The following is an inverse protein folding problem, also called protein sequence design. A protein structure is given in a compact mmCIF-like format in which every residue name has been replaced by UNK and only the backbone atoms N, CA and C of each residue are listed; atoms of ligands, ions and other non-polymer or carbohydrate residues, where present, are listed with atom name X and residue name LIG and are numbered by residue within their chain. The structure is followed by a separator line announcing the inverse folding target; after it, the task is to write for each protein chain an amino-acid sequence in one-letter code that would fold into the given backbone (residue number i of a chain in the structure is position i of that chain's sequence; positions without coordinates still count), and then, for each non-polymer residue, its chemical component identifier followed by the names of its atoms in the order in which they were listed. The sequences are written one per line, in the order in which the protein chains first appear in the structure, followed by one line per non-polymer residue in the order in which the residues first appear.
data_IF_985278764295
#
_entry.id   IF_985278764295
#
_cell.length_a   1.000
_cell.length_b   1.000
_cell.length_c   1.000
_cell.angle_alpha   90.00
_cell.angle_beta   90.00
_cell.angle_gamma   90.00
#
_symmetry.space_group_name_H-M   'P 1'
#
loop_
_entity.id
_entity.type
_entity.pdbx_description
1 polymer ?
#
# COMPACT_ATOMS: atom_id res chain seq x y z
N UNK A 1 4.17 -50.20 32.00
CA UNK A 1 4.35 -50.84 33.58
C UNK A 1 5.40 -50.03 34.13
N UNK A 2 5.73 -49.05 34.26
CA UNK A 2 5.77 -48.03 35.74
C UNK A 2 6.71 -48.12 36.00
N UNK A 3 7.96 -47.43 36.55
CA UNK A 3 8.75 -46.96 37.18
C UNK A 3 8.80 -46.43 38.15
N UNK A 4 9.59 -46.15 39.08
CA UNK A 4 9.64 -45.78 40.55
C UNK A 4 9.72 -44.17 40.23
N UNK A 5 9.28 -43.71 41.71
CA UNK A 5 9.31 -42.73 42.37
C UNK A 5 9.45 -42.68 43.55
N UNK A 6 10.64 -41.84 43.76
CA UNK A 6 10.71 -41.93 45.90
C UNK A 6 11.73 -40.81 46.36
N UNK A 7 11.52 -40.04 46.75
CA UNK A 7 11.73 -38.59 47.71
C UNK A 7 11.81 -37.49 47.33
N UNK A 8 11.87 -36.13 47.80
CA UNK A 8 12.59 -35.45 49.31
C UNK A 8 12.30 -34.32 49.44
N UNK A 9 11.82 -34.44 50.72
CA UNK A 9 12.18 -33.27 51.90
C UNK A 9 11.67 -31.98 51.70
N UNK A 10 10.93 -31.41 52.41
CA UNK A 10 10.58 -30.11 52.64
C UNK A 10 11.54 -29.18 54.22
N UNK A 11 11.97 -28.30 53.40
CA UNK A 11 12.99 -28.08 54.65
C UNK A 11 12.60 -26.35 54.93
N UNK A 12 12.27 -26.04 56.19
CA UNK A 12 11.89 -24.72 57.18
C UNK A 12 13.49 -23.94 57.19
N UNK A 13 13.35 -22.94 56.74
CA UNK A 13 14.63 -21.53 57.05
C UNK A 13 13.81 -20.71 57.79
N UNK A 14 13.97 -20.53 58.95
CA UNK A 14 13.28 -19.11 59.38
C UNK A 14 14.37 -18.02 59.81
N UNK A 15 14.05 -16.88 60.04
CA UNK A 15 15.20 -15.20 60.14
C UNK A 15 14.45 -14.11 59.06
N UNK A 16 14.31 -13.47 60.57
CA UNK A 16 13.99 -11.92 60.34
C UNK A 16 14.29 -10.90 59.65
N UNK A 17 13.95 -9.92 59.30
CA UNK A 17 14.02 -8.46 58.63
C UNK A 17 12.52 -7.73 59.13
N UNK A 18 13.20 -6.80 59.60
CA UNK A 18 11.76 -5.68 60.53
C UNK A 18 11.48 -4.89 59.16
N UNK A 19 10.58 -4.86 58.12
CA UNK A 19 10.29 -3.56 57.18
C UNK A 19 8.91 -3.08 58.62
N UNK A 20 9.36 -1.68 58.88
CA UNK A 20 8.14 -0.97 59.29
C UNK A 20 7.37 -0.50 58.08
N UNK A 21 5.81 -0.74 57.87
CA UNK A 21 5.08 -0.31 57.29
C UNK A 21 4.59 0.97 58.08
N UNK A 22 4.89 2.63 57.51
CA UNK A 22 4.38 3.19 57.71
C UNK A 22 3.45 3.44 57.24
N UNK A 23 2.12 3.65 57.68
CA UNK A 23 0.08 3.60 57.06
C UNK A 23 0.06 5.20 56.56
N UNK A 24 1.27 5.99 56.02
CA UNK A 24 0.82 7.11 55.69
C UNK A 24 1.81 7.57 54.12
N UNK A 25 1.97 6.54 52.99
CA UNK A 25 1.66 6.53 51.85
C UNK A 25 0.26 6.17 51.53
N UNK A 26 0.09 7.67 50.89
CA UNK A 26 -1.39 7.96 50.38
C UNK A 26 -1.20 7.40 48.80
N UNK A 27 -2.36 7.02 48.35
CA UNK A 27 -2.23 5.95 47.41
C UNK A 27 -2.23 6.92 46.10
N UNK A 28 -1.64 8.23 46.34
CA UNK A 28 -1.83 9.09 45.02
C UNK A 28 -0.71 9.34 44.09
N UNK A 29 0.40 8.44 44.55
CA UNK A 29 1.90 8.71 44.44
C UNK A 29 2.26 7.65 43.52
N UNK A 30 1.41 6.73 42.71
CA UNK A 30 2.14 5.57 41.92
C UNK A 30 1.17 6.24 40.10
N UNK A 31 1.57 7.97 39.85
CA UNK A 31 1.45 8.11 38.40
C UNK A 31 2.75 8.22 38.18
N UNK A 32 3.21 7.10 37.82
CA UNK A 32 4.43 6.99 37.14
C UNK A 32 4.25 8.11 36.39
N UNK A 33 5.20 9.03 36.66
CA UNK A 33 5.32 10.62 35.45
C UNK A 33 6.21 9.69 33.87
N UNK A 34 6.39 8.67 34.24
CA UNK A 34 7.32 8.38 32.96
C UNK A 34 6.57 7.11 31.95
N UNK A 35 5.25 7.04 32.24
CA UNK A 35 4.19 6.70 31.64
C UNK A 35 3.94 7.17 30.20
N UNK A 36 4.66 7.90 29.47
CA UNK A 36 4.51 8.40 28.31
C UNK A 36 4.45 7.02 27.57
N UNK A 37 2.98 6.83 26.47
CA UNK A 37 3.72 5.95 25.49
C UNK A 37 4.75 6.52 24.41
N UNK A 38 4.45 5.01 23.77
CA UNK A 38 5.69 5.40 22.38
C UNK A 38 5.34 6.45 21.13
N UNK A 39 6.07 7.32 21.09
CA UNK A 39 5.94 8.43 19.96
C UNK A 39 6.18 7.53 18.28
N UNK A 40 5.55 7.53 17.65
CA UNK A 40 4.93 7.09 16.54
C UNK A 40 5.03 8.30 15.06
N UNK A 41 5.51 7.95 13.72
CA UNK A 41 4.58 8.71 13.25
C UNK A 41 4.08 7.88 11.52
N UNK A 42 3.07 7.96 10.90
CA UNK A 42 3.22 7.03 9.49
C UNK A 42 1.94 8.22 8.66
N UNK A 43 2.44 8.48 7.32
CA UNK A 43 2.23 9.03 6.93
C UNK A 43 0.53 8.18 5.82
N UNK A 44 0.62 6.99 6.04
CA UNK A 44 -0.82 5.63 5.89
C UNK A 44 -0.25 5.45 4.55
N UNK A 45 1.09 5.87 3.72
CA UNK A 45 1.78 5.38 2.50
C UNK A 45 3.69 5.77 2.73
N UNK A 46 4.21 4.83 2.37
CA UNK A 46 5.66 4.96 2.24
C UNK A 46 6.27 5.71 0.33
N UNK A 47 5.31 5.70 0.08
CA UNK A 47 5.83 6.72 -1.61
C UNK A 47 4.58 7.56 -2.09
N UNK A 48 4.60 8.44 -2.57
CA UNK A 48 3.44 9.08 -3.57
C UNK A 48 3.95 9.83 -4.44
N UNK A 49 3.19 9.76 -5.42
CA UNK A 49 3.22 10.27 -6.68
C UNK A 49 2.28 11.31 -6.86
N UNK A 50 2.99 12.35 -7.19
CA UNK A 50 2.16 13.96 -7.10
C UNK A 50 2.11 14.53 -8.68
N UNK A 51 0.68 15.03 -8.80
CA UNK A 51 0.83 16.11 -9.94
C UNK A 51 1.39 17.28 -9.94
N UNK A 52 2.02 17.68 -11.34
CA UNK A 52 2.47 18.83 -10.96
C UNK A 52 1.42 20.01 -11.41
N UNK A 53 1.79 20.57 -10.82
CA UNK A 53 0.96 22.39 -11.02
C UNK A 53 -0.70 22.14 -10.22
N UNK A 54 -0.86 20.95 -9.61
CA UNK A 54 -2.04 20.79 -9.05
C UNK A 54 -2.07 20.83 -7.49
N UNK A 55 -2.77 21.72 -6.69
CA UNK A 55 -2.56 21.54 -4.98
C UNK A 55 -2.97 19.88 -5.08
N UNK A 56 -1.72 19.24 -4.74
CA UNK A 56 -1.98 17.93 -3.41
C UNK A 56 -2.49 17.64 -2.93
N UNK A 57 -3.73 16.62 -2.50
CA UNK A 57 -3.95 16.25 -1.83
C UNK A 57 -2.98 15.82 -1.00
N UNK A 58 -3.78 17.20 0.48
CA UNK A 58 -2.82 16.63 2.02
C UNK A 58 -2.60 15.48 2.44
N UNK A 59 -1.30 14.93 2.41
CA UNK A 59 -0.32 14.13 3.50
C UNK A 59 -0.83 14.30 5.06
N UNK A 60 -1.86 13.53 5.11
CA UNK A 60 -1.80 13.85 7.08
C UNK A 60 -1.26 12.66 7.70
N UNK A 61 -0.25 13.15 8.76
CA UNK A 61 0.60 11.80 9.62
C UNK A 61 -0.66 11.66 10.75
N UNK A 62 -0.15 10.20 10.96
CA UNK A 62 -1.07 9.70 11.82
C UNK A 62 -0.25 9.60 12.66
N UNK A 63 0.10 9.67 14.24
CA UNK A 63 0.50 10.37 14.98
C UNK A 63 0.28 9.41 16.51
N UNK A 64 1.05 8.55 16.88
CA UNK A 64 0.36 8.08 18.00
C UNK A 64 1.61 8.95 19.41
N UNK A 65 0.90 8.67 20.61
CA UNK A 65 1.92 9.85 21.86
C UNK A 65 1.90 11.33 21.48
N UNK A 66 2.69 11.99 21.96
CA UNK A 66 2.83 13.94 21.83
C UNK A 66 3.89 13.92 21.11
N UNK A 67 3.65 15.09 20.11
CA UNK A 67 4.48 15.42 18.74
C UNK A 67 4.19 16.80 19.19
N UNK A 68 5.41 17.68 19.65
CA UNK A 68 5.55 19.08 19.82
C UNK A 68 6.16 19.70 18.29
N UNK A 69 6.91 19.22 17.55
CA UNK A 69 7.35 19.54 16.31
C UNK A 69 7.29 18.78 15.33
N UNK A 70 7.48 19.46 14.08
CA UNK A 70 7.65 18.60 12.69
C UNK A 70 8.58 19.11 11.65
N UNK A 71 9.48 18.02 11.55
CA UNK A 71 10.75 18.68 10.41
C UNK A 71 10.98 17.70 9.69
N UNK A 72 11.46 18.11 8.43
CA UNK A 72 11.87 17.23 7.36
C UNK A 72 13.12 17.72 6.43
N UNK A 73 13.89 16.23 5.78
CA UNK A 73 15.33 16.13 5.47
C UNK A 73 15.39 15.58 4.37
N UNK A 74 15.68 15.57 2.99
CA UNK A 74 16.27 17.36 2.37
C UNK A 74 14.58 18.19 2.66
N UNK A 75 15.14 19.19 1.87
CA UNK A 75 14.02 19.98 2.02
C UNK A 75 13.41 19.76 1.15
N UNK A 76 11.99 20.13 1.51
CA UNK A 76 10.34 19.08 0.30
C UNK A 76 10.91 20.12 -1.21
N UNK A 77 10.36 20.01 -2.86
CA UNK A 77 10.24 20.28 -3.49
C UNK A 77 9.38 21.91 -3.79
N UNK A 78 10.15 23.01 -4.44
CA UNK A 78 9.75 24.04 -4.43
C UNK A 78 7.94 24.10 -4.09
N UNK A 79 7.35 24.72 -3.46
CA UNK A 79 5.75 24.49 -3.28
C UNK A 79 5.14 23.63 -2.26
N UNK A 80 5.59 22.80 -2.11
CA UNK A 80 5.13 21.69 -0.73
C UNK A 80 5.83 22.20 0.25
N UNK A 81 5.60 22.22 1.65
CA UNK A 81 5.66 22.44 2.84
C UNK A 81 4.82 21.75 3.95
N UNK A 82 5.89 21.03 5.13
CA UNK A 82 4.85 20.11 5.81
C UNK A 82 5.20 21.49 6.90
N UNK A 83 3.50 21.79 7.94
CA UNK A 83 3.09 22.10 8.96
C UNK A 83 3.68 21.58 10.13
N UNK A 84 4.79 22.82 11.00
CA UNK A 84 5.93 21.97 11.88
C UNK A 84 4.79 21.73 12.76
N UNK A 85 3.53 22.17 13.13
CA UNK A 85 3.02 21.56 14.30
C UNK A 85 2.05 20.57 14.12
N UNK A 86 1.40 20.46 12.67
CA UNK A 86 0.69 19.70 12.51
C UNK A 86 1.03 18.15 12.08
N UNK A 87 2.16 18.56 11.14
CA UNK A 87 2.87 17.09 10.32
C UNK A 87 2.43 17.33 8.92
N UNK A 88 1.53 18.43 8.50
CA UNK A 88 0.38 17.95 7.39
C UNK A 88 1.58 18.92 6.31
N UNK A 89 1.78 17.51 5.17
CA UNK A 89 2.47 18.29 4.32
C UNK A 89 1.58 18.87 2.91
N UNK A 90 1.61 19.28 2.67
CA UNK A 90 0.42 20.42 1.94
C UNK A 90 1.19 21.30 0.67
N UNK A 91 0.48 21.69 -0.03
CA UNK A 91 0.98 22.81 -1.42
C UNK A 91 0.44 22.63 -2.94
N UNK A 92 1.68 23.19 -3.96
CA UNK A 92 1.04 22.97 -4.87
C UNK A 92 3.14 22.64 -6.19
N UNK A 93 2.64 21.32 -6.47
CA UNK A 93 4.27 21.46 -6.56
C UNK A 93 4.56 22.22 -8.28
N UNK A 94 5.12 23.30 -8.03
CA UNK A 94 5.18 23.77 -9.69
C UNK A 94 5.55 23.29 -10.60
N UNK A 95 6.89 22.37 -10.89
CA UNK A 95 7.66 21.79 -11.36
C UNK A 95 7.99 20.03 -10.96
N UNK A 96 8.42 19.27 -12.52
CA UNK A 96 8.72 17.91 -12.10
C UNK A 96 9.70 17.46 -10.86
N UNK A 97 9.45 16.78 -10.57
CA UNK A 97 10.57 15.73 -9.52
C UNK A 97 10.87 14.76 -9.64
N UNK A 98 12.26 14.30 -9.68
CA UNK A 98 12.51 12.48 -9.81
C UNK A 98 11.81 12.11 -8.60
N UNK A 99 11.74 10.73 -8.18
CA UNK A 99 11.57 10.04 -6.83
C UNK A 99 13.17 10.08 -6.06
N UNK A 100 12.65 10.54 -4.79
CA UNK A 100 13.45 10.92 -4.04
C UNK A 100 12.71 10.84 -2.30
N UNK A 101 13.56 10.36 -1.68
CA UNK A 101 13.79 9.72 -0.32
C UNK A 101 13.41 11.25 0.77
N UNK A 102 12.63 11.67 1.38
CA UNK A 102 12.62 12.86 2.59
C UNK A 102 12.15 11.83 3.72
N UNK A 103 12.92 12.04 5.05
CA UNK A 103 12.83 11.53 6.31
C UNK A 103 12.18 12.90 7.06
N UNK A 104 10.52 12.95 7.37
CA UNK A 104 9.83 13.47 8.15
C UNK A 104 10.33 12.85 9.80
N UNK A 105 10.26 14.03 10.41
CA UNK A 105 11.00 13.70 12.08
C UNK A 105 9.69 14.42 13.18
N UNK A 106 9.19 13.61 13.56
CA UNK A 106 8.65 14.39 14.74
C UNK A 106 9.26 14.28 16.06
N UNK A 107 9.79 15.25 16.56
CA UNK A 107 10.13 16.05 18.00
C UNK A 107 8.87 15.97 19.14
N UNK A 108 9.30 15.18 20.17
CA UNK A 108 8.70 15.44 21.64
C UNK A 108 9.78 15.35 22.48
N UNK A 109 9.12 15.59 23.67
CA UNK A 109 9.73 16.58 24.79
C UNK A 109 11.19 15.58 25.04
N UNK A 110 10.52 14.59 24.96
CA UNK A 110 12.06 13.33 25.59
C UNK A 110 12.20 12.24 24.22
N UNK A 111 11.55 12.35 23.13
CA UNK A 111 11.71 11.21 21.80
C UNK A 111 11.32 11.65 20.60
N UNK A 112 11.94 11.42 19.72
CA UNK A 112 11.65 11.33 18.42
C UNK A 112 11.49 10.21 17.78
N UNK A 113 10.40 10.94 16.82
CA UNK A 113 10.03 9.70 15.83
C UNK A 113 10.35 9.90 14.59
N UNK A 114 10.53 9.33 13.27
CA UNK A 114 10.92 9.35 11.73
C UNK A 114 10.37 8.24 10.87
N UNK A 115 9.71 8.98 10.07
CA UNK A 115 9.49 8.22 8.89
C UNK A 115 9.69 8.23 7.46
N UNK A 116 10.12 7.39 6.51
CA UNK A 116 10.65 8.10 5.56
C UNK A 116 9.54 7.96 4.34
N UNK A 117 9.34 9.14 3.70
CA UNK A 117 8.35 9.36 2.45
C UNK A 117 8.96 9.39 1.39
N UNK A 118 8.99 8.24 0.23
CA UNK A 118 9.50 8.61 -1.32
C UNK A 118 8.63 9.90 -1.79
N UNK A 119 8.80 10.77 -2.28
CA UNK A 119 7.75 11.14 -3.28
C UNK A 119 8.27 11.63 -4.73
N UNK A 120 7.70 11.45 -5.61
CA UNK A 120 7.34 11.88 -7.17
C UNK A 120 6.80 12.37 -7.43
N UNK A 121 6.89 13.88 -8.57
CA UNK A 121 6.40 14.67 -8.86
C UNK A 121 6.16 14.71 -10.68
N UNK A 122 5.16 14.16 -11.38
CA UNK A 122 5.32 14.27 -12.65
C UNK A 122 3.94 14.66 -13.72
N UNK A 123 3.97 14.49 -14.90
CA UNK A 123 3.01 15.46 -15.24
C UNK A 123 1.19 14.72 -15.17
N UNK A 124 0.31 15.36 -14.86
CA UNK A 124 -0.76 14.58 -14.77
C UNK A 124 -1.92 14.70 -15.79
N UNK A 125 -2.56 13.69 -16.08
CA UNK A 125 -4.00 13.53 -16.64
C UNK A 125 -5.14 12.94 -15.87
N UNK A 126 -6.11 13.78 -16.14
CA UNK A 126 -7.24 13.78 -16.02
C UNK A 126 -8.12 12.94 -16.31
N UNK A 127 -8.94 12.04 -15.48
CA UNK A 127 -9.87 10.81 -16.42
C UNK A 127 -10.96 11.32 -15.50
N UNK A 128 -11.48 12.03 -16.97
CA UNK A 128 -13.05 12.75 -16.69
C UNK A 128 -14.54 11.67 -17.17
N UNK A 129 -14.36 10.60 -17.83
CA UNK A 129 -15.32 9.56 -17.89
C UNK A 129 -15.07 8.51 -17.86
N UNK A 130 -16.12 7.50 -17.48
CA UNK A 130 -16.13 6.31 -16.64
C UNK A 130 -16.20 4.78 -17.60
N UNK A 131 -16.47 5.42 -18.63
CA UNK A 131 -16.43 4.43 -19.95
C UNK A 131 -15.32 4.09 -19.83
N UNK A 132 -14.85 2.80 -21.02
CA UNK A 132 -13.82 1.94 -21.33
C UNK A 132 -13.84 1.92 -22.48
N UNK A 133 -13.65 3.30 -23.27
CA UNK A 133 -13.46 3.18 -24.76
C UNK A 133 -11.68 3.25 -24.52
N UNK A 134 -11.34 3.05 -26.17
CA UNK A 134 -9.65 3.17 -26.20
C UNK A 134 -9.52 4.14 -26.64
N UNK A 135 -8.23 4.59 -26.15
CA UNK A 135 -7.81 5.89 -26.85
C UNK A 135 -7.69 6.01 -28.70
N UNK A 136 -8.30 7.16 -29.01
CA UNK A 136 -8.27 7.46 -30.52
C UNK A 136 -6.93 7.54 -31.34
N UNK A 137 -6.08 7.82 -30.76
CA UNK A 137 -4.27 7.97 -31.47
C UNK A 137 -3.57 7.85 -30.25
N UNK A 138 -3.34 6.52 -29.70
CA UNK A 138 -2.13 6.65 -29.24
C UNK A 138 -0.52 7.44 -29.75
N UNK A 139 -0.31 8.20 -28.45
CA UNK A 139 1.12 8.36 -28.66
C UNK A 139 1.17 10.00 -29.24
N UNK A 140 0.01 10.45 -29.48
CA UNK A 140 -0.27 11.97 -30.08
C UNK A 140 -0.36 13.33 -28.52
N UNK A 141 -0.14 12.67 -27.21
CA UNK A 141 -0.15 13.18 -26.34
C UNK A 141 -1.18 13.85 -25.87
N UNK A 142 -2.48 13.42 -26.47
CA UNK A 142 -3.98 13.61 -25.68
C UNK A 142 -4.39 12.12 -25.37
N UNK A 143 -5.17 12.42 -24.02
CA UNK A 143 -6.10 11.32 -23.43
C UNK A 143 -7.10 11.84 -24.35
N UNK A 144 -7.91 11.18 -25.34
CA UNK A 144 -9.30 11.43 -26.08
C UNK A 144 -9.68 9.67 -26.67
N UNK A 145 -11.02 9.26 -26.16
CA UNK A 145 -11.58 8.31 -26.70
C UNK A 145 -12.22 8.61 -28.47
N UNK A 146 -11.93 9.76 -28.54
CA UNK A 146 -12.63 10.40 -29.89
C UNK A 146 -13.96 10.83 -30.03
N UNK A 147 -14.42 11.04 -28.29
CA UNK A 147 -15.54 11.27 -28.34
C UNK A 147 -15.81 13.15 -27.32
N UNK A 148 -14.26 13.09 -27.28
CA UNK A 148 -13.66 14.93 -26.62
C UNK A 148 -13.45 13.96 -25.05
N UNK A 149 -14.27 13.27 -24.52
CA UNK A 149 -13.13 12.54 -23.11
C UNK A 149 -12.34 11.84 -23.04
N UNK A 150 -11.33 11.95 -21.60
CA UNK A 150 -10.37 11.04 -21.17
C UNK A 150 -11.15 10.06 -20.12
N UNK A 151 -10.90 8.80 -20.80
CA UNK A 151 -11.26 7.22 -20.56
C UNK A 151 -9.85 7.00 -19.32
N UNK A 152 -9.85 6.01 -18.29
CA UNK A 152 -8.67 5.51 -17.81
C UNK A 152 -7.88 4.15 -18.90
N UNK A 153 -8.72 3.91 -19.63
CA UNK A 153 -8.30 2.95 -20.93
C UNK A 153 -7.50 4.09 -21.80
N UNK A 154 -7.81 5.03 -22.26
CA UNK A 154 -7.25 6.00 -23.15
C UNK A 154 -5.56 6.11 -22.32
N UNK A 155 -6.06 6.93 -21.06
CA UNK A 155 -5.14 7.56 -20.81
C UNK A 155 -3.44 6.68 -20.26
N UNK A 156 -4.02 5.63 -19.93
CA UNK A 156 -2.96 4.47 -19.93
C UNK A 156 -2.49 3.72 -21.58
N UNK A 157 -3.12 4.00 -22.71
CA UNK A 157 -2.96 3.81 -23.82
C UNK A 157 -1.92 4.41 -24.29
N UNK A 158 -2.01 6.12 -23.66
CA UNK A 158 -1.47 7.07 -24.48
C UNK A 158 0.04 7.31 -23.80
N UNK A 159 -0.06 7.25 -22.16
CA UNK A 159 1.16 7.10 -21.63
C UNK A 159 1.51 5.65 -22.27
N UNK A 160 1.39 4.54 -22.38
CA UNK A 160 1.93 3.37 -22.95
C UNK A 160 2.84 3.63 -24.35
N UNK A 161 2.35 4.71 -24.89
CA UNK A 161 2.79 4.83 -26.26
C UNK A 161 3.82 5.74 -26.37
N UNK A 162 3.73 6.59 -25.51
CA UNK A 162 4.90 7.68 -25.07
C UNK A 162 5.65 7.59 -24.34
N UNK A 163 5.66 6.32 -23.57
CA UNK A 163 7.22 5.99 -22.79
C UNK A 163 7.03 7.05 -21.42
N UNK A 164 6.23 8.02 -21.68
CA UNK A 164 6.96 9.02 -20.44
C UNK A 164 5.92 8.89 -19.02
N UNK A 165 6.82 9.06 -17.86
CA UNK A 165 6.11 8.92 -17.02
C UNK A 165 4.86 9.98 -16.50
N UNK A 166 3.68 9.33 -16.28
CA UNK A 166 2.76 9.97 -15.72
C UNK A 166 1.59 9.74 -14.54
N UNK A 167 1.05 10.42 -13.95
CA UNK A 167 0.09 10.39 -13.01
C UNK A 167 -1.37 10.12 -13.49
N UNK A 168 -2.12 9.23 -13.98
CA UNK A 168 -3.43 8.94 -14.31
C UNK A 168 -4.44 9.53 -12.68
N UNK A 169 -4.60 10.43 -12.69
CA UNK A 169 -5.68 10.98 -11.85
C UNK A 169 -7.07 9.83 -11.92
N UNK A 170 -7.84 9.23 -10.71
CA UNK A 170 -8.88 9.36 -11.31
C UNK A 170 -9.92 9.75 -10.27
N UNK A 171 -11.33 10.23 -10.73
CA UNK A 171 -11.85 11.02 -10.11
C UNK A 171 -12.76 9.81 -9.44
N UNK A 172 -13.61 9.95 -8.26
CA UNK A 172 -15.10 9.56 -7.48
C UNK A 172 -15.69 8.61 -8.60
N UNK A 173 -16.05 7.14 -8.71
CA UNK A 173 -16.34 6.19 -9.24
C UNK A 173 -16.45 5.05 -9.54
N UNK A 174 -17.56 4.52 -10.32
CA UNK A 174 -17.23 2.78 -10.90
C UNK A 174 -16.51 2.66 -12.73
N UNK A 175 -15.90 1.98 -12.51
CA UNK A 175 -15.11 2.39 -14.13
C UNK A 175 -15.10 0.72 -14.03
N UNK A 176 -16.23 0.19 -15.04
CA UNK A 176 -16.63 -1.13 -15.59
C UNK A 176 -15.75 -1.32 -16.77
N UNK A 177 -15.23 -2.12 -16.59
CA UNK A 177 -13.89 -2.21 -18.19
C UNK A 177 -14.53 -3.83 -18.58
N UNK A 178 -13.98 -3.46 -19.69
CA UNK A 178 -14.59 -3.95 -21.26
C UNK A 178 -13.53 -5.46 -21.20
N UNK A 179 -12.44 -4.78 -20.92
CA UNK A 179 -11.45 -5.52 -20.83
C UNK A 179 -10.10 -5.76 -19.95
N UNK A 180 -8.83 -6.00 -20.11
CA UNK A 180 -8.30 -5.39 -19.08
C UNK A 180 -6.86 -4.58 -19.78
N UNK A 181 -6.99 -3.22 -18.81
CA UNK A 181 -6.26 -2.44 -18.53
C UNK A 181 -4.19 -3.03 -18.58
N UNK A 182 -3.57 -2.81 -19.75
CA UNK A 182 -2.16 -3.33 -19.65
C UNK A 182 -1.27 -2.09 -19.42
N UNK A 183 0.01 -2.04 -18.44
CA UNK A 183 0.51 -1.22 -18.47
C UNK A 183 1.98 -1.71 -18.92
N UNK A 184 2.99 -0.77 -19.35
CA UNK A 184 4.00 -1.16 -20.38
C UNK A 184 4.72 -0.23 -19.91
N UNK A 185 4.54 1.30 -19.97
CA UNK A 185 5.18 2.06 -19.68
C UNK A 185 5.10 2.71 -18.12
N UNK A 186 5.61 3.54 -17.19
CA UNK A 186 5.77 3.78 -16.20
C UNK A 186 4.37 4.82 -15.92
N UNK A 187 3.61 3.78 -15.23
CA UNK A 187 1.87 5.17 -15.25
C UNK A 187 1.88 5.04 -13.66
N UNK A 188 1.26 6.09 -12.94
CA UNK A 188 0.57 6.13 -11.45
C UNK A 188 -0.69 6.19 -11.66
N UNK A 189 -1.85 5.45 -11.18
CA UNK A 189 -3.24 5.36 -11.07
C UNK A 189 -3.38 5.84 -9.63
N UNK A 190 -3.88 6.81 -9.58
CA UNK A 190 -4.90 7.68 -7.93
C UNK A 190 -5.68 7.80 -8.65
N UNK A 191 -6.46 6.86 -7.47
CA UNK A 191 -7.84 7.27 -7.20
C UNK A 191 -8.18 8.18 -5.98
N UNK A 192 -9.27 8.51 -5.61
CA UNK A 192 -9.63 9.85 -4.79
C UNK A 192 -9.86 9.10 -3.09
N UNK A 193 -10.14 7.64 -3.32
CA UNK A 193 -9.81 6.94 -2.00
C UNK A 193 -10.53 5.90 -2.51
N UNK A 194 -10.01 4.94 -1.29
CA UNK A 194 -11.20 3.16 -1.30
C UNK A 194 -12.74 3.21 -1.48
N UNK A 195 -13.14 2.38 -1.74
CA UNK A 195 -14.62 2.69 -2.17
C UNK A 195 -15.27 3.88 -3.18
N UNK A 196 -14.55 4.18 -3.12
CA UNK A 196 -14.97 6.02 -3.85
C UNK A 196 -14.53 6.12 -5.40
N UNK A 197 -13.16 5.52 -5.41
CA UNK A 197 -13.20 4.60 -6.95
C UNK A 197 -13.15 3.44 -7.08
N UNK A 198 -13.11 2.81 -8.19
CA UNK A 198 -13.30 1.63 -8.35
C UNK A 198 -13.34 1.15 -9.35
N UNK A 199 -11.99 0.47 -9.77
CA UNK A 199 -11.85 -0.33 -11.45
C UNK A 199 -12.36 -1.85 -10.96
N UNK A 200 -13.33 -2.25 -11.88
CA UNK A 200 -13.95 -2.94 -12.21
C UNK A 200 -14.22 -3.63 -12.98
N UNK A 201 -13.36 -5.47 -13.14
CA UNK A 201 -13.25 -6.36 -13.79
C UNK A 201 -14.81 -7.26 -14.31
N UNK A 202 -15.85 -6.05 -13.80
CA UNK A 202 -17.04 -7.34 -14.53
C UNK A 202 -17.43 -8.81 -14.04
N UNK A 203 -16.51 -9.86 -13.26
CA UNK A 203 -16.69 -11.05 -13.41
C UNK A 203 -15.95 -11.48 -14.70
N UNK A 204 -15.71 -10.54 -16.17
CA UNK A 204 -15.27 -11.04 -17.26
C UNK A 204 -14.23 -10.55 -17.46
N UNK A 205 -13.01 -9.52 -17.29
CA UNK A 205 -11.83 -9.58 -17.60
C UNK A 205 -10.99 -9.44 -16.19
N UNK A 206 -9.43 -10.35 -16.79
CA UNK A 206 -8.28 -9.19 -15.45
C UNK A 206 -8.97 -7.78 -15.23
N UNK A 207 -8.48 -7.24 -13.90
CA UNK A 207 -8.61 -5.57 -13.98
C UNK A 207 -7.65 -4.94 -14.66
N UNK A 208 -6.24 -5.35 -14.39
CA UNK A 208 -4.97 -4.75 -14.19
C UNK A 208 -3.85 -5.59 -14.99
N UNK A 209 -2.96 -5.62 -15.65
CA UNK A 209 -1.86 -5.94 -16.15
C UNK A 209 -0.80 -5.63 -16.21
N UNK A 210 0.64 -5.60 -15.53
CA UNK A 210 2.11 -4.64 -15.75
C UNK A 210 2.86 -5.95 -16.11
N UNK A 211 2.89 -5.57 -17.23
CA UNK A 211 4.40 -6.38 -18.43
C UNK A 211 5.34 -5.58 -19.22
N UNK A 212 6.09 -6.31 -19.77
CA UNK A 212 7.57 -5.79 -20.44
C UNK A 212 7.97 -5.03 -19.73
N UNK A 213 8.75 -5.00 -18.31
CA UNK A 213 9.51 -4.05 -17.58
C UNK A 213 8.11 -2.68 -17.34
N UNK A 214 7.11 -2.42 -17.11
CA UNK A 214 6.14 -1.52 -16.98
C UNK A 214 6.17 -1.34 -14.99
N UNK A 215 5.96 0.08 -14.40
CA UNK A 215 6.02 0.24 -13.20
C UNK A 215 4.35 0.61 -13.03
N UNK A 216 4.11 0.06 -12.57
CA UNK A 216 2.49 0.65 -12.10
C UNK A 216 2.81 1.14 -10.36
N UNK A 217 2.26 2.44 -10.45
CA UNK A 217 2.30 3.13 -9.09
C UNK A 217 0.80 2.64 -8.84
N UNK A 218 0.04 2.29 -7.77
CA UNK A 218 -1.86 2.03 -8.13
C UNK A 218 -1.77 2.74 -6.30
N UNK A 219 -2.52 3.26 -6.09
CA UNK A 219 -3.15 3.90 -5.08
C UNK A 219 -4.16 4.28 -4.98
N UNK A 220 -5.36 4.73 -3.48
CA UNK A 220 -6.13 5.22 -3.13
C UNK A 220 -7.52 4.71 -3.98
N UNK A 221 -7.57 3.23 -4.52
CA UNK A 221 -8.71 3.01 -5.26
C UNK A 221 -9.12 1.34 -4.73
N UNK A 222 -10.42 1.14 -5.06
CA UNK A 222 -10.49 -0.33 -5.09
C UNK A 222 -10.26 -0.88 -6.68
N UNK A 223 -9.56 -2.47 -6.54
CA UNK A 223 -9.84 -3.32 -7.51
C UNK A 223 -10.63 -4.56 -7.28
N UNK A 224 -11.51 -4.40 -7.92
CA UNK A 224 -12.79 -5.63 -7.78
C UNK A 224 -13.07 -6.62 -8.73
N UNK A 225 -13.82 -7.49 -8.96
CA UNK A 225 -14.43 -7.89 -9.47
C UNK A 225 -13.48 -8.38 -11.17
N UNK A 226 -12.45 -8.65 -11.11
CA UNK A 226 -11.53 -9.40 -11.99
C UNK A 226 -11.76 -10.83 -11.91
N UNK A 227 -11.53 -11.09 -13.19
CA UNK A 227 -11.58 -12.85 -13.73
C UNK A 227 -10.36 -12.88 -14.92
N UNK A 228 -9.61 -14.08 -14.76
CA UNK A 228 -8.67 -14.14 -15.24
C UNK A 228 -7.57 -15.48 -15.00
N UNK A 229 -7.00 -15.75 -15.78
CA UNK A 229 -5.72 -16.84 -15.75
C UNK A 229 -4.85 -16.38 -15.39
N UNK A 230 -4.20 -16.86 -14.26
CA UNK A 230 -3.27 -15.66 -13.42
C UNK A 230 -3.19 -15.66 -12.05
N UNK A 231 -3.65 -14.14 -12.37
CA UNK A 231 -4.04 -12.46 -11.14
C UNK A 231 -5.12 -12.06 -11.61
N UNK A 232 -6.29 -12.15 -11.19
CA UNK A 232 -7.52 -11.55 -11.68
C UNK A 232 -7.59 -10.64 -11.46
N UNK A 233 -7.21 -9.94 -10.34
CA UNK A 233 -7.76 -8.54 -10.11
C UNK A 233 -6.35 -7.63 -10.81
N UNK A 234 -4.50 -8.43 -10.47
CA UNK A 234 -3.68 -7.24 -11.04
C UNK A 234 -2.72 -8.59 -11.05
N UNK A 235 -2.18 -8.39 -12.45
CA UNK A 235 -0.68 -9.66 -12.35
C UNK A 235 0.51 -8.86 -13.17
N UNK A 236 1.11 -9.37 -12.11
CA UNK A 236 2.69 -8.65 -12.79
C UNK A 236 3.79 -9.43 -13.35
N UNK A 237 3.79 -9.32 -14.29
CA UNK A 237 4.85 -10.35 -14.97
C UNK A 237 6.12 -9.70 -15.66
N UNK A 238 7.54 -9.61 -15.15
CA UNK A 238 8.65 -9.04 -15.58
C UNK A 238 8.37 -7.85 -15.39
N UNK A 239 7.81 -7.65 -14.63
CA UNK A 239 7.72 -5.49 -14.15
C UNK A 239 7.50 -5.33 -13.08
N UNK A 240 7.18 -4.31 -12.58
CA UNK A 240 7.01 -3.49 -11.33
C UNK A 240 5.35 -3.22 -10.96
N UNK A 241 5.23 -3.15 -9.83
CA UNK A 241 3.93 -2.75 -9.27
C UNK A 241 3.77 -2.53 -7.34
N UNK A 242 4.14 -1.59 -7.80
CA UNK A 242 3.69 -0.79 -5.82
C UNK A 242 2.02 -0.40 -5.66
N UNK A 243 1.41 -1.03 -4.66
CA UNK A 243 0.02 -0.44 -4.22
C UNK A 243 0.01 -0.03 -2.56
N UNK A 244 -0.71 1.15 -2.64
CA UNK A 244 -0.72 2.20 -1.29
C UNK A 244 -1.84 2.21 -1.39
N UNK A 245 -2.46 2.22 0.22
CA UNK A 245 -3.99 2.21 0.40
C UNK A 245 -4.80 2.11 -0.83
N UNK A 246 -4.97 0.67 -1.31
CA UNK A 246 -5.62 -0.19 -1.97
C UNK A 246 -6.70 -1.06 -1.32
N UNK A 247 -7.68 -1.06 -1.99
CA UNK A 247 -8.53 -2.65 -1.90
C UNK A 247 -8.92 -3.55 -2.96
N UNK A 248 -8.39 -4.74 -2.86
CA UNK A 248 -8.25 -5.65 -3.40
C UNK A 248 -9.30 -6.62 -2.88
N UNK A 249 -10.32 -6.92 -4.08
CA UNK A 249 -11.42 -7.89 -3.31
C UNK A 249 -12.21 -8.64 -4.32
N UNK A 250 -13.03 -10.08 -4.34
CA UNK A 250 -13.97 -10.35 -5.04
C UNK A 250 -13.54 -10.67 -6.27
N UNK A 251 -12.04 -11.02 -6.47
CA UNK A 251 -11.53 -11.16 -7.71
C UNK A 251 -11.89 -12.78 -7.53
N UNK A 252 -11.92 -13.37 -8.95
CA UNK A 252 -12.18 -15.17 -9.10
C UNK A 252 -11.43 -15.07 -9.92
N UNK A 253 -10.81 -16.46 -9.83
CA UNK A 253 -9.80 -16.76 -10.87
C UNK A 253 -9.76 -18.61 -11.21
N UNK A 254 -10.41 -18.54 -12.57
CA UNK A 254 -10.27 -20.10 -12.99
C UNK A 254 -9.09 -20.21 -13.64
N UNK A 255 -8.04 -20.77 -12.80
CA UNK A 255 -6.98 -21.72 -13.15
C UNK A 255 -6.13 -21.87 -12.23
N UNK A 256 -4.62 -22.12 -12.14
CA UNK A 256 -3.37 -22.33 -11.38
C UNK A 256 -2.77 -21.10 -10.64
N UNK A 257 -3.55 -19.75 -10.42
CA UNK A 257 -3.19 -18.36 -9.93
C UNK A 257 -3.91 -18.07 -8.77
N UNK A 258 -3.35 -17.00 -8.44
CA UNK A 258 -3.81 -16.17 -7.37
C UNK A 258 -5.09 -15.12 -7.68
N UNK A 259 -5.61 -15.04 -6.82
CA UNK A 259 -7.45 -14.49 -7.80
C UNK A 259 -6.85 -12.47 -7.46
N UNK A 260 -6.39 -12.43 -6.50
CA UNK A 260 -6.09 -10.88 -5.73
C UNK A 260 -4.86 -10.50 -6.84
N UNK A 261 -3.88 -11.07 -6.10
CA UNK A 261 -2.47 -10.21 -6.74
C UNK A 261 -1.86 -11.56 -7.34
N UNK A 262 -0.95 -11.39 -8.17
CA UNK A 262 -0.03 -12.34 -8.92
C UNK A 262 1.30 -11.86 -9.31
N UNK A 263 2.49 -11.70 -8.84
CA UNK A 263 4.01 -11.47 -9.00
C UNK A 263 4.51 -12.45 -9.52
N UNK A 264 4.87 -12.80 -10.45
CA UNK A 264 5.89 -13.70 -11.66
C UNK A 264 7.05 -12.98 -12.63
N UNK A 265 7.65 -14.13 -12.84
CA UNK A 265 8.72 -13.57 -13.50
C UNK A 265 9.62 -12.50 -13.26
N UNK A 266 10.04 -12.86 -12.29
CA UNK A 266 11.28 -11.38 -11.46
C UNK A 266 10.61 -10.48 -11.20
N UNK A 267 9.25 -10.54 -11.11
CA UNK A 267 8.05 -9.24 -10.83
C UNK A 267 8.87 -8.88 -9.62
N UNK A 268 8.57 -7.15 -9.40
CA UNK A 268 9.03 -6.53 -8.03
C UNK A 268 7.38 -5.72 -7.51
N UNK A 269 7.30 -5.64 -5.92
CA UNK A 269 6.58 -5.41 -5.76
C UNK A 269 6.27 -5.03 -4.03
N UNK A 270 5.52 -3.64 -3.65
CA UNK A 270 5.11 -3.51 -2.81
C UNK A 270 3.67 -3.35 -2.41
N UNK A 271 3.53 -3.94 -1.56
CA UNK A 271 1.70 -4.26 -0.49
C UNK A 271 1.27 -3.17 0.38
N UNK A 272 1.46 -1.55 0.47
CA UNK A 272 1.78 -1.21 1.52
C UNK A 272 0.28 -0.58 2.36
N UNK A 273 -0.36 -0.75 3.69
CA UNK A 273 -1.49 0.41 4.18
C UNK A 273 -2.91 -0.28 3.14
N UNK A 274 -3.01 -1.47 3.19
CA UNK A 274 -3.83 -2.30 2.22
C UNK A 274 -4.76 -2.96 2.34
N UNK A 275 -5.85 -3.88 1.91
CA UNK A 275 -6.68 -4.67 2.01
C UNK A 275 -6.87 -5.47 0.97
N UNK A 276 -6.54 -6.74 1.05
CA UNK A 276 -6.57 -7.59 -0.21
C UNK A 276 -8.16 -8.98 1.05
N UNK A 277 -8.55 -8.82 0.00
CA UNK A 277 -9.94 -9.36 0.70
C UNK A 277 -11.18 -10.62 0.20
N UNK A 278 -11.70 -11.40 0.37
CA UNK A 278 -12.67 -11.99 -0.38
C UNK A 278 -12.07 -12.54 -2.01
N UNK A 279 -11.04 -12.61 -1.77
CA UNK A 279 -10.57 -13.37 -3.15
C UNK A 279 -10.52 -14.97 -3.28
N UNK A 280 -10.90 -15.22 -4.45
CA UNK A 280 -10.90 -16.71 -4.77
C UNK A 280 -10.43 -17.42 -5.49
N UNK A 281 -9.39 -18.34 -5.54
CA UNK A 281 -8.61 -19.11 -6.50
C UNK A 281 -8.67 -20.38 -6.70
N UNK A 282 -8.66 -21.02 -7.90
CA UNK A 282 -8.58 -22.13 -8.05
C UNK A 282 -7.81 -23.34 -7.21
N UNK A 283 -6.45 -22.51 -8.01
CA UNK A 283 -5.00 -22.93 -7.62
C UNK A 283 -4.66 -22.64 -6.32
N UNK A 284 -3.92 -21.37 -6.02
CA UNK A 284 -3.00 -21.35 -4.97
C UNK A 284 -2.63 -19.61 -4.75
N UNK A 285 -2.83 -18.78 -3.24
CA UNK A 285 -2.76 -17.60 -2.97
C UNK A 285 -4.37 -16.47 -3.58
N UNK A 286 -5.30 -17.49 -2.96
CA UNK A 286 -6.62 -16.62 -3.25
C UNK A 286 -6.65 -15.25 -3.46
N UNK A 287 -5.60 -14.33 -2.18
CA UNK A 287 -5.32 -13.18 -2.00
C UNK A 287 -4.34 -12.97 -2.83
N UNK A 288 -2.86 -13.64 -2.73
CA UNK A 288 -1.71 -12.77 -3.49
C UNK A 288 -0.90 -14.23 -3.97
N UNK A 289 -0.48 -14.27 -4.81
CA UNK A 289 0.51 -15.39 -5.65
C UNK A 289 1.98 -14.81 -5.60
N UNK A 290 2.80 -15.11 -5.41
CA UNK A 290 4.27 -14.77 -5.60
C UNK A 290 4.93 -15.80 -6.23
N UNK A 291 5.87 -15.48 -7.33
CA UNK A 291 6.73 -16.94 -8.35
C UNK A 291 7.65 -16.33 -8.68
N UNK A 292 8.81 -16.86 -8.06
CA UNK A 292 10.05 -16.28 -8.34
C UNK A 292 10.59 -14.67 -8.50
N UNK A 293 9.74 -14.40 -7.66
CA UNK A 293 9.41 -12.60 -7.88
C UNK A 293 9.49 -12.22 -6.30
N UNK A 294 10.05 -10.84 -5.89
CA UNK A 294 9.91 -10.70 -4.75
C UNK A 294 8.92 -9.36 -4.26
N UNK A 295 8.40 -9.27 -3.20
CA UNK A 295 7.02 -8.11 -2.62
C UNK A 295 7.19 -7.68 -1.44
N UNK A 296 7.26 -6.52 -0.70
CA UNK A 296 7.41 -6.59 -0.06
C UNK A 296 6.01 -6.03 0.88
N UNK A 297 5.24 -6.51 2.34
CA UNK A 297 4.21 -6.24 2.36
C UNK A 297 4.14 -5.38 3.56
N UNK A 298 3.85 -4.28 4.32
CA UNK A 298 3.91 -3.69 4.92
C UNK A 298 2.32 -3.28 5.67
N UNK A 299 2.06 -3.29 6.83
CA UNK A 299 0.97 -2.79 7.13
C UNK A 299 -0.75 -3.19 6.38
N UNK A 300 -0.58 -4.61 5.74
CA UNK A 300 -1.34 -4.91 4.79
C UNK A 300 -2.26 -5.62 5.59
N UNK A 301 -3.63 -5.95 5.43
CA UNK A 301 -4.50 -7.06 5.86
C UNK A 301 -4.88 -8.22 4.25
N UNK A 302 -4.93 -9.09 5.09
CA UNK A 302 -5.53 -10.34 3.76
C UNK A 302 -6.65 -11.18 4.98
N UNK A 303 -8.00 -10.85 4.44
CA UNK A 303 -8.87 -11.43 5.00
C UNK A 303 -9.87 -11.59 4.01
N UNK A 304 -10.39 -13.35 4.56
CA UNK A 304 -11.34 -14.40 4.07
C UNK A 304 -10.73 -14.86 2.46
N UNK A 305 -9.88 -14.44 2.36
CA UNK A 305 -9.64 -15.09 1.01
C UNK A 305 -8.99 -16.74 0.83
N UNK A 306 -9.68 -17.63 0.03
CA UNK A 306 -9.44 -18.65 -0.40
C UNK A 306 -9.26 -19.46 -1.45
N UNK A 307 -8.65 -20.61 -1.65
CA UNK A 307 -7.79 -21.45 -2.69
C UNK A 307 -8.47 -22.36 -2.82
N UNK A 308 -8.63 -23.49 -3.80
CA UNK A 308 -9.06 -24.74 -3.87
C UNK A 308 -7.67 -25.83 -3.72
N UNK A 309 -6.66 -24.82 -4.08
CA UNK A 309 -5.06 -25.79 -3.74
C UNK A 309 -4.38 -25.44 -2.79
N UNK A 310 -3.68 -24.24 -2.96
CA UNK A 310 -2.69 -24.01 -2.02
C UNK A 310 -2.79 -21.87 -1.47
N UNK A 311 -3.15 -21.95 -0.01
CA UNK A 311 -2.84 -21.31 0.65
C UNK A 311 -4.26 -19.99 0.44
N UNK A 312 -5.64 -19.76 1.03
CA UNK A 312 -6.29 -19.21 0.77
C UNK A 312 -5.99 -17.97 0.81
N UNK A 313 -4.94 -17.29 2.01
CA UNK A 313 -4.51 -15.53 1.65
C UNK A 313 -3.35 -15.80 0.85
N UNK A 314 -2.22 -16.60 0.91
CA UNK A 314 -0.44 -15.89 0.60
C UNK A 314 -0.42 -17.38 0.43
N UNK A 315 0.48 -17.05 -1.15
CA UNK A 315 0.91 -18.49 -1.92
C UNK A 315 2.55 -18.25 -2.14
N UNK A 316 3.33 -18.85 -2.08
CA UNK A 316 5.01 -18.48 -2.35
C UNK A 316 5.56 -19.53 -3.21
N UNK A 317 5.93 -19.65 -4.26
CA UNK A 317 6.34 -20.75 -5.41
C UNK A 317 7.54 -19.98 -6.06
N UNK A 318 8.73 -21.27 -6.48
CA UNK A 318 9.73 -20.72 -7.15
C UNK A 318 11.20 -20.45 -6.02
N UNK A 319 12.18 -21.09 -6.48
CA UNK A 319 13.44 -20.68 -5.88
C UNK A 319 13.55 -19.61 -5.43
N UNK A 320 13.15 -18.30 -6.60
CA UNK A 320 13.83 -16.77 -5.72
C UNK A 320 12.71 -16.26 -5.75
N UNK A 321 10.97 -16.65 -5.32
CA UNK A 321 9.94 -15.86 -4.57
C UNK A 321 10.38 -15.84 -2.97
N UNK A 322 10.07 -14.51 -2.81
CA UNK A 322 10.54 -13.26 -1.48
C UNK A 322 9.28 -12.67 -1.03
N UNK A 323 9.07 -13.02 -0.14
CA UNK A 323 7.85 -11.86 0.75
C UNK A 323 8.45 -11.31 2.02
N UNK A 324 8.79 -10.44 2.07
CA UNK A 324 8.87 -9.65 3.82
C UNK A 324 7.62 -9.03 4.17
N UNK A 325 6.81 -9.55 5.26
CA UNK A 325 5.80 -8.65 5.89
C UNK A 325 6.84 -8.32 7.10
N UNK A 326 6.21 -6.93 7.33
CA UNK A 326 6.54 -6.15 8.42
C UNK A 326 5.53 -5.12 8.26
N UNK A 327 4.88 -5.80 9.82
CA UNK A 327 3.79 -4.81 10.55
C UNK A 327 3.78 -3.73 11.90
N UNK A 328 5.57 -3.42 11.84
CA UNK A 328 5.84 -2.82 12.98
C UNK A 328 5.19 -1.66 13.47
N UNK A 329 4.77 -1.71 14.41
CA UNK A 329 3.88 -0.48 15.34
C UNK A 329 4.42 0.82 15.85
#
# INVERSE_FOLDING_TARGET
MAQRLVALALLLVAGCGRLGFDPLDSPDDLVDPDAEGPLAIDYGRRWAVLARGGEIRALEPRVVGEAADFTVTPALPDGLAIDPTTGIIAGIAPELASSSTYTITAGGSLRSASFELVLDIRTAVEVDSTTDTADLNPGDGICDSGLGDCTLRAAVEEANATGEPVVVTVPPGTYPLASQIQIRAEVAVVGAGTRQTVLDGQLMTRVLKSIDGGVAHISDLDIRRGAGTGGSALEVFNAVAHLSNVVVAQNIQGGDGGAGLKYTSNAVGTIEYSTIADNVGDGGGGGLNVNGSTVDIYRTRFVNNSAAGRGGGLSLFGDTALVTIDSSS
#
